data_IF_705547480839
#
_entry.id   IF_705547480839
#
_cell.length_a   1.000
_cell.length_b   1.000
_cell.length_c   1.000
_cell.angle_alpha   90.00
_cell.angle_beta   90.00
_cell.angle_gamma   90.00
#
_symmetry.space_group_name_H-M   'P 1'
#
loop_
_entity.id
_entity.type
_entity.pdbx_description
1 polymer ?
#
# COMPACT_ATOMS: atom_id res chain seq x y z
N UNK A 1 -1.55 67.89 33.27
CA UNK A 1 -1.57 66.50 33.29
C UNK A 1 -2.93 66.07 32.31
N UNK A 2 -2.48 65.61 31.55
CA UNK A 2 -3.74 65.13 30.23
C UNK A 2 -3.06 63.94 30.38
N UNK A 3 -3.87 63.22 30.51
CA UNK A 3 -4.20 61.96 30.00
C UNK A 3 -4.44 61.44 28.69
N UNK A 4 -3.06 60.68 28.26
CA UNK A 4 -3.65 60.26 27.00
C UNK A 4 -4.03 58.83 26.89
N UNK A 5 -5.06 58.87 26.37
CA UNK A 5 -6.20 57.77 26.24
C UNK A 5 -5.55 56.66 25.21
N UNK A 6 -5.73 55.81 25.90
CA UNK A 6 -4.64 54.50 25.28
C UNK A 6 -5.73 53.89 23.84
N UNK A 7 -4.94 53.45 22.78
CA UNK A 7 -5.61 53.12 21.60
C UNK A 7 -6.37 51.95 21.97
N UNK A 8 -7.71 51.91 20.54
CA UNK A 8 -8.01 50.50 21.15
C UNK A 8 -7.07 49.55 21.21
N UNK A 9 -7.45 48.40 21.35
CA UNK A 9 -6.81 47.30 20.60
C UNK A 9 -7.03 46.93 19.05
N UNK A 10 -6.10 46.33 18.26
CA UNK A 10 -6.44 46.27 17.32
C UNK A 10 -7.97 45.06 17.50
N UNK A 11 -8.75 44.81 15.95
CA UNK A 11 -9.69 43.67 16.37
C UNK A 11 -9.12 42.57 15.98
N UNK A 12 -9.45 40.97 16.28
CA UNK A 12 -9.21 40.10 16.26
C UNK A 12 -8.87 39.68 15.18
N UNK A 13 -7.37 39.42 14.62
CA UNK A 13 -7.35 39.24 12.90
C UNK A 13 -8.29 37.96 12.72
N UNK A 14 -9.10 38.04 11.50
CA UNK A 14 -10.18 37.13 11.22
C UNK A 14 -9.38 35.36 11.33
N UNK A 15 -9.86 34.55 11.49
CA UNK A 15 -9.46 33.25 11.57
C UNK A 15 -9.15 32.68 10.15
N UNK A 16 -8.31 32.09 9.86
CA UNK A 16 -8.34 32.02 8.20
C UNK A 16 -9.61 31.34 7.84
N UNK A 17 -10.03 30.97 6.53
CA UNK A 17 -10.98 29.92 6.36
C UNK A 17 -10.13 28.44 6.21
N UNK A 18 -11.40 28.04 6.71
CA UNK A 18 -11.36 26.54 6.92
C UNK A 18 -11.57 25.94 5.26
N UNK A 19 -10.52 25.14 5.06
CA UNK A 19 -10.58 24.54 3.54
C UNK A 19 -11.68 23.56 3.81
N UNK A 20 -12.15 23.31 2.70
CA UNK A 20 -13.35 22.25 2.11
C UNK A 20 -12.48 21.03 1.78
N UNK A 21 -13.08 19.80 2.39
CA UNK A 21 -12.28 18.67 1.59
C UNK A 21 -12.51 18.27 0.04
N UNK A 22 -13.01 19.17 -1.07
CA UNK A 22 -13.05 18.98 -2.54
C UNK A 22 -12.02 20.00 -2.69
N UNK A 23 -11.36 21.01 -2.03
CA UNK A 23 -10.25 21.96 -2.22
C UNK A 23 -9.07 20.76 -2.04
N UNK A 24 -8.66 20.98 -0.92
CA UNK A 24 -7.92 20.06 -0.18
C UNK A 24 -7.53 18.92 -0.95
N UNK A 25 -8.31 17.94 -1.74
CA UNK A 25 -8.14 16.84 -2.13
C UNK A 25 -7.65 17.54 -3.71
N UNK A 26 -8.14 18.09 -4.43
CA UNK A 26 -8.24 18.96 -5.65
C UNK A 26 -6.50 19.37 -5.67
N UNK A 27 -5.91 20.21 -4.69
CA UNK A 27 -4.88 20.96 -4.18
C UNK A 27 -3.93 19.33 -4.35
N UNK A 28 -4.22 18.56 -3.24
CA UNK A 28 -3.38 17.29 -3.30
C UNK A 28 -2.71 16.46 -4.81
N UNK A 29 -3.90 16.52 -5.37
CA UNK A 29 -3.47 15.64 -7.07
C UNK A 29 -3.17 16.57 -7.73
N UNK A 30 -3.05 17.83 -7.62
CA UNK A 30 -2.03 18.81 -8.64
C UNK A 30 -0.94 18.65 -7.90
N UNK A 31 -0.23 18.63 -6.21
CA UNK A 31 1.17 18.37 -5.59
C UNK A 31 1.70 16.91 -6.33
N UNK A 32 0.40 16.00 -6.13
CA UNK A 32 0.96 14.56 -6.71
C UNK A 32 1.67 14.05 -7.92
N UNK A 33 0.88 15.03 -8.88
CA UNK A 33 1.37 14.76 -10.21
C UNK A 33 3.00 15.45 -10.08
N UNK A 34 3.24 16.70 -9.90
CA UNK A 34 4.78 17.07 -9.29
C UNK A 34 5.63 16.50 -8.45
N UNK A 35 5.32 15.71 -7.76
CA UNK A 35 5.53 14.99 -6.70
C UNK A 35 5.78 13.43 -7.66
N UNK A 36 4.85 12.98 -8.26
CA UNK A 36 5.78 11.71 -9.18
C UNK A 36 6.48 11.88 -10.16
N UNK A 37 6.51 13.12 -11.41
CA UNK A 37 7.00 13.56 -12.28
C UNK A 37 8.56 13.55 -11.13
N UNK A 38 8.66 13.93 -9.99
CA UNK A 38 9.96 14.02 -9.50
C UNK A 38 10.61 12.95 -9.59
N UNK A 39 10.33 12.05 -9.09
CA UNK A 39 10.32 10.53 -8.60
C UNK A 39 10.64 9.60 -9.72
N UNK A 40 9.94 9.85 -11.05
CA UNK A 40 10.44 9.18 -12.42
C UNK A 40 11.58 9.81 -12.60
N UNK A 41 12.25 10.95 -12.72
CA UNK A 41 13.08 11.73 -12.99
C UNK A 41 14.01 10.96 -12.28
N UNK A 42 14.03 11.37 -10.98
CA UNK A 42 15.24 10.21 -10.26
C UNK A 42 15.14 8.60 -10.03
N UNK A 43 14.38 8.33 -11.54
CA UNK A 43 14.45 6.72 -11.40
C UNK A 43 13.71 5.98 -10.25
N UNK A 44 13.28 6.67 -9.45
CA UNK A 44 12.62 6.25 -8.29
C UNK A 44 11.09 5.04 -8.67
N UNK A 45 10.69 6.08 -9.66
CA UNK A 45 8.79 4.67 -10.69
C UNK A 45 10.08 4.85 -11.68
N UNK A 46 9.44 3.45 -12.44
CA UNK A 46 9.48 2.83 -13.82
C UNK A 46 8.75 3.59 -14.60
N UNK A 47 8.90 3.91 -15.90
CA UNK A 47 7.44 3.79 -16.77
C UNK A 47 6.65 2.51 -16.50
N UNK A 48 7.37 1.81 -16.59
CA UNK A 48 6.34 -0.29 -16.54
C UNK A 48 5.57 0.13 -14.85
N UNK A 49 6.54 0.61 -13.66
CA UNK A 49 5.83 1.18 -12.81
C UNK A 49 4.42 2.23 -12.84
N UNK A 50 4.72 3.37 -13.45
CA UNK A 50 3.72 4.17 -13.73
C UNK A 50 2.49 3.82 -14.81
N UNK A 51 2.77 3.02 -16.16
CA UNK A 51 1.99 2.23 -16.86
C UNK A 51 1.20 1.18 -16.02
N UNK A 52 1.74 0.42 -15.45
CA UNK A 52 1.01 -0.81 -14.64
C UNK A 52 0.20 -0.76 -13.66
N UNK A 53 0.92 0.06 -12.58
CA UNK A 53 0.78 0.17 -11.34
C UNK A 53 -0.48 0.94 -11.47
N UNK A 54 -1.58 0.43 -11.17
CA UNK A 54 -2.89 0.96 -10.69
C UNK A 54 -3.02 0.66 -8.88
N UNK A 55 -2.27 -0.35 -9.09
CA UNK A 55 -2.13 -1.39 -7.38
C UNK A 55 -1.23 -0.42 -6.59
N UNK A 56 0.17 -0.60 -6.44
CA UNK A 56 1.29 -0.07 -5.37
C UNK A 56 1.39 0.98 -5.57
N UNK A 57 1.06 1.74 -6.61
CA UNK A 57 1.60 3.44 -6.75
C UNK A 57 0.22 4.29 -6.03
N UNK A 58 -0.91 3.71 -6.06
CA UNK A 58 -2.14 4.69 -4.78
C UNK A 58 -1.13 4.63 -3.62
N UNK A 59 -0.82 3.62 -3.15
CA UNK A 59 0.55 3.16 -1.91
C UNK A 59 1.73 4.40 -1.97
N UNK A 60 2.59 4.43 -3.06
CA UNK A 60 3.92 5.35 -3.00
C UNK A 60 3.46 6.52 -3.41
N UNK A 61 2.50 6.76 -4.52
CA UNK A 61 2.72 7.75 -5.46
C UNK A 61 2.35 9.37 -3.79
N UNK A 62 1.12 9.22 -3.16
CA UNK A 62 0.50 9.86 -2.08
C UNK A 62 2.08 9.78 -0.72
N UNK A 63 2.63 8.90 -0.82
CA UNK A 63 3.48 8.67 0.50
C UNK A 63 4.63 9.80 0.04
N UNK A 64 5.09 9.53 -1.06
CA UNK A 64 6.23 10.52 -2.01
C UNK A 64 5.59 11.33 -1.81
N UNK A 65 4.84 12.15 -2.00
CA UNK A 65 3.92 13.19 -2.24
C UNK A 65 4.22 14.04 -0.57
N UNK A 66 3.90 12.71 -0.08
CA UNK A 66 4.04 13.61 1.96
C UNK A 66 5.50 13.75 2.14
N UNK A 67 6.10 12.98 1.79
CA UNK A 67 7.66 13.09 2.01
C UNK A 67 8.45 14.13 1.41
N UNK A 68 8.13 14.64 0.24
CA UNK A 68 8.81 16.00 -0.61
C UNK A 68 7.94 17.20 -0.01
N UNK A 69 6.94 16.93 0.61
CA UNK A 69 5.69 17.79 1.43
C UNK A 69 7.09 18.36 3.30
N UNK A 70 6.80 17.11 3.34
CA UNK A 70 7.80 17.32 4.57
C UNK A 70 9.73 18.39 4.51
N UNK A 71 9.93 17.88 3.59
CA UNK A 71 11.23 17.96 3.05
C UNK A 71 11.28 20.02 3.02
N UNK A 72 9.93 20.07 2.17
CA UNK A 72 9.61 21.85 2.29
C UNK A 72 9.13 22.48 3.05
N UNK A 73 8.76 21.60 4.24
CA UNK A 73 7.84 22.28 5.31
C UNK A 73 8.50 22.95 6.53
N UNK A 74 8.54 24.57 6.32
CA UNK A 74 9.29 25.50 6.70
C UNK A 74 8.93 25.98 8.38
N UNK A 75 7.71 25.53 8.77
CA UNK A 75 7.05 26.12 9.95
C UNK A 75 6.88 25.27 11.09
N UNK A 76 6.65 26.05 12.15
CA UNK A 76 6.37 25.55 13.31
C UNK A 76 5.10 25.88 13.82
N UNK A 77 4.29 25.01 13.83
CA UNK A 77 4.13 23.63 13.60
C UNK A 77 4.13 23.35 12.19
N UNK A 78 4.60 22.22 11.81
CA UNK A 78 4.33 21.74 10.08
C UNK A 78 3.24 22.34 9.50
N UNK A 79 3.57 23.33 8.31
CA UNK A 79 2.04 23.49 7.35
C UNK A 79 2.90 22.99 5.98
N UNK A 80 1.95 22.65 5.25
CA UNK A 80 1.75 22.43 3.68
C UNK A 80 0.99 23.37 2.83
N UNK A 81 2.78 24.11 1.89
CA UNK A 81 2.15 25.21 0.60
C UNK A 81 1.61 24.20 -0.42
N UNK A 82 0.29 23.88 -0.95
CA UNK A 82 -0.65 23.55 -1.91
C UNK A 82 -0.48 24.44 -3.20
N UNK A 83 -0.08 23.83 -4.19
CA UNK A 83 0.47 24.81 -5.14
C UNK A 83 -1.45 25.40 -5.66
N UNK A 84 -1.26 25.95 -6.33
CA UNK A 84 -2.32 26.88 -6.82
C UNK A 84 -3.00 25.84 -8.16
N UNK A 85 -4.38 25.87 -7.49
CA UNK A 85 -5.40 24.95 -8.23
C UNK A 85 -6.13 26.07 -9.67
N UNK A 86 -5.60 25.59 -10.65
CA UNK A 86 -6.14 26.54 -11.67
C UNK A 86 -7.40 25.99 -11.83
N UNK A 87 -8.37 26.75 -11.60
CA UNK A 87 -9.58 26.77 -12.38
C UNK A 87 -10.32 27.36 -13.69
N UNK A 88 -11.18 26.98 -14.15
CA UNK A 88 -11.39 28.45 -15.38
C UNK A 88 -12.11 29.77 -15.42
N UNK A 89 -11.67 30.03 -13.87
CA UNK A 89 -11.97 31.63 -13.82
C UNK A 89 -10.67 32.48 -13.17
N UNK A 90 -9.43 31.61 -13.24
CA UNK A 90 -8.22 32.25 -12.77
C UNK A 90 -7.19 31.34 -12.04
N UNK A 91 -6.17 31.87 -11.84
CA UNK A 91 -5.35 31.37 -10.86
C UNK A 91 -5.39 31.68 -9.47
N UNK A 92 -6.19 30.64 -8.37
CA UNK A 92 -6.19 30.89 -7.35
C UNK A 92 -4.55 30.92 -6.54
N UNK A 93 -4.80 32.26 -5.13
CA UNK A 93 -3.35 31.67 -4.43
C UNK A 93 -3.35 30.53 -4.28
N UNK A 94 -1.71 30.19 -3.91
CA UNK A 94 -1.43 28.97 -2.95
C UNK A 94 -2.09 29.05 -1.68
N UNK A 95 -2.57 27.43 -1.53
CA UNK A 95 -3.54 27.15 -0.01
C UNK A 95 -2.51 27.18 0.97
N UNK A 96 -2.32 27.31 1.83
CA UNK A 96 -1.57 26.76 3.03
C UNK A 96 -2.65 26.24 3.96
N UNK A 97 -2.28 24.75 4.27
CA UNK A 97 -2.87 23.45 4.76
C UNK A 97 -2.12 23.23 6.65
N UNK A 98 -2.64 23.55 7.58
CA UNK A 98 -2.53 23.76 8.48
C UNK A 98 -3.72 23.26 9.66
N UNK A 99 -2.99 22.71 11.03
CA UNK A 99 -4.17 22.62 12.05
C UNK A 99 -5.32 22.95 11.87
N UNK A 100 -5.73 24.57 11.57
CA UNK A 100 -6.59 25.41 11.77
C UNK A 100 -7.22 25.19 10.62
N UNK A 101 -6.51 25.77 9.16
CA UNK A 101 -7.07 25.16 8.03
C UNK A 101 -7.82 23.80 7.52
N UNK A 102 -7.10 22.96 8.02
CA UNK A 102 -7.97 21.52 7.74
C UNK A 102 -8.72 21.07 7.94
N UNK A 103 -9.72 20.34 7.27
CA UNK A 103 -10.65 20.01 7.30
C UNK A 103 -10.54 19.11 8.65
N UNK A 104 -11.75 19.37 9.43
CA UNK A 104 -11.68 18.37 10.89
C UNK A 104 -11.59 16.52 10.16
N UNK A 105 -12.13 16.12 9.21
CA UNK A 105 -11.86 14.87 9.20
C UNK A 105 -10.59 14.31 8.79
N UNK A 106 -9.25 15.16 8.54
CA UNK A 106 -8.18 15.24 7.97
C UNK A 106 -7.27 15.38 9.22
N UNK A 107 -7.97 15.40 10.44
CA UNK A 107 -6.88 16.00 11.91
C UNK A 107 -6.27 15.38 12.14
N UNK A 108 -6.43 13.56 12.31
CA UNK A 108 -5.62 12.57 13.06
C UNK A 108 -4.76 12.61 11.87
N UNK A 109 -4.84 12.46 10.38
CA UNK A 109 -3.88 12.52 9.35
C UNK A 109 -2.69 13.93 9.28
N UNK A 110 -3.42 14.99 9.53
CA UNK A 110 -2.28 15.66 9.68
C UNK A 110 -1.53 15.73 10.92
N UNK A 111 -2.33 15.64 11.63
CA UNK A 111 -1.08 15.48 13.27
C UNK A 111 -0.33 14.13 12.88
N UNK A 112 -0.33 13.46 12.33
CA UNK A 112 0.31 11.95 12.17
C UNK A 112 1.13 12.56 11.13
N UNK A 113 0.92 13.13 10.25
CA UNK A 113 2.25 13.91 9.62
C UNK A 113 3.02 14.53 9.75
N UNK A 114 2.95 15.30 10.58
CA UNK A 114 2.47 16.79 10.84
C UNK A 114 4.14 16.82 12.28
N UNK A 115 4.02 15.45 12.51
CA UNK A 115 4.85 14.46 13.68
C UNK A 115 6.23 13.98 13.09
N UNK A 116 5.80 13.65 11.78
CA UNK A 116 6.90 13.11 11.04
C UNK A 116 7.88 14.29 10.36
N UNK A 117 6.79 15.07 10.25
CA UNK A 117 8.44 16.48 9.57
C UNK A 117 9.55 16.47 10.05
N UNK A 118 9.43 17.01 11.37
CA UNK A 118 11.12 17.21 11.86
C UNK A 118 11.78 15.83 11.64
N UNK A 119 11.68 14.71 12.15
CA UNK A 119 12.64 13.45 11.80
C UNK A 119 12.94 13.05 10.60
N UNK A 120 11.94 13.49 9.60
CA UNK A 120 12.12 13.69 8.56
C UNK A 120 13.66 14.48 8.09
N UNK A 121 13.20 15.93 8.42
CA UNK A 121 13.92 16.85 7.42
C UNK A 121 15.11 17.07 8.67
N UNK A 122 15.54 16.26 9.89
CA UNK A 122 16.76 15.68 10.26
C UNK A 122 17.37 14.38 9.88
N UNK A 123 16.97 13.84 8.80
CA UNK A 123 17.80 12.82 8.37
C UNK A 123 19.05 13.61 7.28
N UNK A 124 19.96 13.08 7.37
CA UNK A 124 21.42 13.50 6.36
C UNK A 124 20.52 12.70 4.99
N UNK A 125 20.96 13.39 3.71
CA UNK A 125 20.28 13.31 2.49
C UNK A 125 20.66 11.68 1.69
N UNK A 126 21.70 11.37 2.29
CA UNK A 126 21.63 10.02 1.94
C UNK A 126 20.65 8.49 2.73
N UNK A 127 20.00 9.45 3.69
CA UNK A 127 19.34 8.49 4.54
C UNK A 127 17.88 9.03 4.09
N UNK A 128 17.56 10.44 3.66
CA UNK A 128 16.27 10.76 2.89
C UNK A 128 16.45 9.72 1.55
N UNK A 129 17.05 9.35 0.79
CA UNK A 129 17.07 8.67 -0.08
C UNK A 129 16.96 7.39 0.01
N UNK A 130 17.44 6.51 1.09
CA UNK A 130 17.02 5.49 1.66
C UNK A 130 15.19 5.40 1.90
N UNK A 131 14.85 6.76 2.08
CA UNK A 131 13.55 6.68 3.14
C UNK A 131 12.72 6.76 1.71
N UNK A 132 12.86 7.70 0.58
CA UNK A 132 12.28 7.01 -1.04
C UNK A 132 11.80 5.99 -1.27
N UNK A 133 13.44 5.53 -0.94
CA UNK A 133 13.52 4.12 -1.33
C UNK A 133 12.64 2.98 -1.17
N UNK A 134 12.29 3.19 0.27
CA UNK A 134 11.76 2.50 1.19
C UNK A 134 9.71 2.47 1.57
N UNK A 135 9.59 3.67 0.84
CA UNK A 135 8.30 4.68 0.14
C UNK A 135 8.11 3.65 -1.04
N UNK A 136 9.09 3.53 -1.94
CA UNK A 136 8.77 2.65 -3.35
C UNK A 136 9.05 1.02 -2.85
N UNK A 137 8.76 0.43 -1.85
CA UNK A 137 9.43 -0.81 -1.23
C UNK A 137 10.78 -1.32 -2.18
N UNK A 138 11.60 -0.71 -2.21
CA UNK A 138 12.80 -0.97 -2.75
C UNK A 138 13.85 -0.56 -1.53
N UNK A 139 15.18 -1.51 -1.41
CA UNK A 139 15.81 -2.06 -0.68
C UNK A 139 16.90 -0.28 -0.47
N UNK A 140 17.22 -0.19 0.72
CA UNK A 140 17.78 0.85 1.14
C UNK A 140 19.39 0.96 0.76
N UNK A 141 20.20 1.75 0.29
CA UNK A 141 21.45 1.73 -0.17
C UNK A 141 22.20 1.42 0.99
N UNK A 142 21.91 2.78 2.36
CA UNK A 142 23.18 2.67 3.23
C UNK A 142 22.90 1.21 4.07
N UNK A 143 24.48 1.09 4.05
CA UNK A 143 24.54 0.18 5.36
C UNK A 143 25.36 0.77 6.56
N UNK A 144 24.82 0.48 7.80
CA UNK A 144 23.42 -0.38 8.47
C UNK A 144 22.60 0.61 8.12
N UNK A 145 21.44 0.28 7.81
CA UNK A 145 20.05 0.98 7.94
C UNK A 145 19.54 1.41 9.09
N UNK A 146 19.42 2.56 8.84
CA UNK A 146 19.08 3.37 10.33
C UNK A 146 17.35 2.92 10.46
N UNK A 147 17.45 2.63 12.32
CA UNK A 147 16.11 2.18 12.42
C UNK A 147 15.29 2.63 12.31
N UNK A 148 14.92 4.60 12.35
CA UNK A 148 14.14 4.90 12.68
C UNK A 148 13.36 5.31 10.77
N UNK A 149 14.28 4.71 9.85
CA UNK A 149 13.69 5.01 8.91
C UNK A 149 12.19 3.92 8.71
N UNK A 150 12.57 2.10 9.02
CA UNK A 150 11.08 1.78 8.70
C UNK A 150 10.21 2.49 9.44
N UNK A 151 9.95 3.07 10.03
CA UNK A 151 8.96 3.51 11.05
C UNK A 151 8.83 4.56 10.27
N UNK A 152 9.64 5.57 10.06
CA UNK A 152 8.96 7.07 9.45
C UNK A 152 8.59 6.76 7.72
N UNK A 153 8.58 5.90 7.20
CA UNK A 153 8.53 4.83 5.84
C UNK A 153 6.48 4.35 6.09
N UNK A 154 6.66 3.41 7.19
CA UNK A 154 5.40 2.91 7.86
C UNK A 154 4.09 4.02 8.18
N UNK A 155 4.66 5.26 9.19
CA UNK A 155 3.70 6.82 9.26
C UNK A 155 3.46 6.86 7.92
N UNK A 156 4.20 7.38 7.08
CA UNK A 156 4.05 8.33 5.62
C UNK A 156 2.62 7.73 5.33
N UNK A 157 3.16 5.98 5.00
CA UNK A 157 2.21 4.66 3.66
C UNK A 157 0.92 4.69 4.76
N UNK A 158 0.76 5.06 6.02
CA UNK A 158 -0.31 5.32 6.90
C UNK A 158 -1.22 6.44 6.39
N UNK A 159 -0.41 7.57 6.68
CA UNK A 159 -0.85 8.51 5.90
C UNK A 159 -1.72 8.46 4.25
N UNK A 160 -0.83 8.44 3.30
CA UNK A 160 -1.05 7.51 1.93
C UNK A 160 -2.00 6.99 2.13
N UNK A 161 -2.39 5.96 2.20
CA UNK A 161 -3.38 4.83 2.57
C UNK A 161 -4.56 5.45 2.90
N UNK A 162 -4.65 6.31 4.18
CA UNK A 162 -6.42 6.97 4.07
C UNK A 162 -6.38 8.28 2.91
N UNK A 163 -5.45 8.88 2.54
CA UNK A 163 -6.03 9.73 1.50
C UNK A 163 -6.54 8.88 0.11
N UNK A 164 -5.65 7.81 -0.02
CA UNK A 164 -6.12 6.67 -0.71
C UNK A 164 -7.49 5.64 -0.50
N UNK A 165 -8.00 5.67 0.24
CA UNK A 165 -9.33 5.31 0.62
C UNK A 165 -10.30 5.86 0.35
N UNK A 166 -10.23 7.63 0.49
CA UNK A 166 -10.94 8.01 0.42
C UNK A 166 -11.75 8.34 -1.62
N UNK A 167 -12.53 7.94 -1.90
CA UNK A 167 -13.55 7.75 -3.47
C UNK A 167 -13.23 8.47 -3.76
N UNK A 168 -13.39 10.01 -3.34
CA UNK A 168 -12.86 11.68 -4.56
C UNK A 168 -11.45 11.26 -5.09
N UNK A 169 -10.56 11.07 -4.08
CA UNK A 169 -9.15 10.68 -4.62
C UNK A 169 -8.55 9.51 -5.68
N UNK A 170 -9.51 8.15 -5.65
CA UNK A 170 -9.43 6.93 -6.60
C UNK A 170 -9.69 7.46 -7.88
N UNK A 171 -10.97 8.16 -7.95
CA UNK A 171 -11.66 8.38 -9.06
C UNK A 171 -10.52 9.06 -10.14
N UNK A 172 -9.79 10.09 -9.59
CA UNK A 172 -8.97 10.96 -10.18
C UNK A 172 -7.66 10.52 -10.68
N UNK A 173 -7.06 9.58 -10.18
CA UNK A 173 -5.88 8.88 -9.87
C UNK A 173 -5.24 8.61 -11.10
N UNK A 174 -6.20 7.89 -11.79
CA UNK A 174 -5.76 7.56 -12.60
C UNK A 174 -5.72 8.50 -14.32
N UNK A 175 -5.89 9.92 -13.75
CA UNK A 175 -6.15 10.56 -14.83
C UNK A 175 -4.45 11.41 -14.38
N UNK A 176 -4.34 11.44 -13.10
CA UNK A 176 -3.08 11.83 -12.93
C UNK A 176 -1.58 11.08 -12.82
N UNK A 177 -1.88 9.81 -13.13
CA UNK A 177 -1.36 9.02 -13.65
C UNK A 177 -0.44 9.29 -14.76
N UNK A 178 -1.47 9.14 -16.04
CA UNK A 178 -1.56 9.69 -17.63
C UNK A 178 -0.95 11.22 -17.45
N UNK A 179 -1.33 12.04 -17.29
CA UNK A 179 -0.65 13.38 -17.07
C UNK A 179 0.78 13.49 -16.71
N UNK A 180 1.44 12.09 -15.80
CA UNK A 180 2.70 12.02 -15.71
C UNK A 180 3.80 11.39 -16.48
N UNK A 181 2.80 10.29 -17.25
CA UNK A 181 3.37 9.59 -18.53
C UNK A 181 3.70 10.28 -19.70
N UNK A 182 2.64 11.31 -19.57
CA UNK A 182 2.45 11.86 -21.01
C UNK A 182 3.40 13.36 -21.20
N UNK A 183 4.12 13.96 -19.82
CA UNK A 183 5.07 14.73 -19.56
C UNK A 183 6.70 14.20 -19.83
N UNK A 184 6.56 12.93 -19.30
CA UNK A 184 7.74 12.03 -19.59
C UNK A 184 7.78 11.78 -21.00
N UNK A 185 7.13 11.28 -21.55
CA UNK A 185 7.32 11.26 -23.18
C UNK A 185 7.40 12.70 -24.18
N UNK A 186 7.32 13.63 -23.61
CA UNK A 186 7.12 14.76 -24.53
C UNK A 186 8.66 15.72 -24.39
N UNK A 187 9.61 15.08 -23.36
CA UNK A 187 10.20 15.53 -23.75
C UNK A 187 10.88 17.04 -23.48
N UNK A 188 10.13 17.96 -23.36
CA UNK A 188 10.25 19.31 -23.26
C UNK A 188 9.63 20.28 -22.23
N UNK A 189 8.75 19.32 -21.21
CA UNK A 189 8.05 19.98 -20.08
C UNK A 189 8.79 19.80 -18.70
N UNK A 190 9.94 21.07 -18.77
CA UNK A 190 10.48 20.74 -17.30
C UNK A 190 9.32 21.18 -16.22
N UNK A 191 8.85 20.38 -15.69
CA UNK A 191 7.88 20.27 -14.53
C UNK A 191 7.93 21.65 -13.58
N UNK A 192 7.04 22.84 -13.22
CA UNK A 192 7.30 23.46 -12.54
C UNK A 192 7.67 23.34 -10.98
N UNK A 193 8.33 22.26 -10.51
CA UNK A 193 8.06 21.87 -9.82
C UNK A 193 9.65 21.55 -9.20
N UNK A 194 9.74 22.28 -8.52
CA UNK A 194 11.52 22.71 -7.86
C UNK A 194 12.20 21.75 -6.70
N UNK A 195 12.87 20.89 -7.24
CA UNK A 195 12.92 19.52 -6.30
C UNK A 195 13.15 20.28 -4.65
N UNK A 196 13.34 19.85 -3.98
CA UNK A 196 13.33 20.60 -2.41
C UNK A 196 14.34 21.02 -2.14
N UNK A 197 14.86 22.17 -1.35
CA UNK A 197 16.34 23.24 -1.65
C UNK A 197 17.43 21.73 -1.01
N UNK A 198 17.07 20.97 -0.18
CA UNK A 198 17.47 20.36 0.93
C UNK A 198 17.78 18.89 0.11
N UNK A 199 17.46 18.40 -0.63
CA UNK A 199 17.06 17.06 -1.42
C UNK A 199 18.47 17.19 -2.41
N UNK A 200 19.31 16.48 -2.38
CA UNK A 200 20.52 16.01 -3.19
C UNK A 200 19.73 14.96 -4.12
N UNK A 201 19.60 14.75 -5.24
CA UNK A 201 19.54 13.54 -5.97
C UNK A 201 20.45 12.65 -5.78
N UNK A 202 19.83 11.14 -5.89
CA UNK A 202 21.36 10.44 -5.71
C UNK A 202 22.15 10.49 -7.52
N UNK A 203 23.49 10.40 -7.16
CA UNK A 203 24.18 11.19 -8.45
C UNK A 203 23.96 9.70 -9.42
N UNK A 204 23.83 10.23 -10.37
CA UNK A 204 23.41 9.59 -11.48
C UNK A 204 24.70 8.68 -11.74
N UNK A 205 24.39 7.28 -11.27
CA UNK A 205 25.38 6.29 -11.71
C UNK A 205 25.89 6.75 -13.19
N UNK A 206 26.51 7.53 -14.30
CA UNK A 206 27.01 7.44 -14.78
C UNK A 206 27.04 5.92 -15.85
N UNK A 207 25.85 6.11 -16.74
CA UNK A 207 25.91 5.15 -17.85
C UNK A 207 27.35 4.74 -18.34
N UNK A 208 27.71 3.24 -17.72
CA UNK A 208 28.83 2.79 -18.06
C UNK A 208 28.91 3.08 -19.73
N UNK A 209 30.00 3.62 -20.04
CA UNK A 209 30.73 4.11 -21.62
C UNK A 209 30.11 2.75 -22.38
N UNK A 210 28.89 3.09 -23.57
CA UNK A 210 28.80 2.21 -24.56
C UNK A 210 29.97 0.81 -24.53
N UNK A 211 29.64 -0.24 -24.13
CA UNK A 211 30.73 -0.97 -24.21
C UNK A 211 31.24 -1.08 -25.95
N UNK A 212 32.23 -0.49 -26.14
CA UNK A 212 32.95 -0.48 -27.98
C UNK A 212 32.59 -1.75 -28.29
N UNK A 213 32.16 -1.44 -29.45
CA UNK A 213 32.01 -2.75 -30.56
C UNK A 213 33.04 -3.37 -30.46
N UNK A 214 33.02 -4.66 -29.91
CA UNK A 214 33.98 -5.66 -30.21
C UNK A 214 34.07 -6.18 -31.44
N UNK A 215 35.32 -5.28 -32.30
CA UNK A 215 35.53 -5.56 -33.31
C UNK A 215 35.90 -6.85 -33.53
N UNK A 216 35.20 -7.42 -34.68
CA UNK A 216 35.41 -8.84 -35.04
C UNK A 216 36.44 -9.58 -34.95
N UNK A 217 37.08 -9.99 -34.13
CA UNK A 217 38.69 -10.94 -34.23
C UNK A 217 37.68 -11.92 -34.89
N UNK A 218 38.90 -11.93 -35.84
CA UNK A 218 38.88 -13.35 -36.83
C UNK A 218 39.25 -14.54 -35.75
N UNK A 219 39.01 -15.82 -36.53
CA UNK A 219 38.85 -16.99 -36.12
C UNK A 219 40.01 -17.66 -35.77
N UNK A 220 40.50 -18.41 -34.63
CA UNK A 220 42.02 -18.74 -34.49
C UNK A 220 42.23 -20.02 -35.52
N UNK A 221 43.52 -20.48 -36.08
CA UNK A 221 43.41 -21.60 -36.91
C UNK A 221 43.34 -22.79 -36.26
N UNK A 222 42.63 -23.77 -36.62
CA UNK A 222 42.56 -25.24 -35.79
C UNK A 222 43.80 -25.79 -36.41
N UNK A 223 44.16 -26.26 -34.45
CA UNK A 223 44.83 -26.96 -34.17
C UNK A 223 44.53 -28.01 -33.13
N UNK A 224 45.08 -29.02 -33.63
CA UNK A 224 45.43 -30.42 -32.52
C UNK A 224 44.20 -30.48 -31.27
N UNK A 225 43.15 -31.76 -31.75
CA UNK A 225 42.16 -32.39 -30.63
C UNK A 225 43.44 -32.89 -29.75
N UNK A 226 43.22 -32.77 -28.41
CA UNK A 226 44.03 -33.40 -27.63
C UNK A 226 42.70 -34.52 -27.14
N UNK A 227 42.88 -35.64 -27.37
CA UNK A 227 42.01 -36.99 -26.61
C UNK A 227 41.36 -37.25 -25.34
N UNK A 228 40.33 -36.98 -25.47
CA UNK A 228 39.98 -37.33 -23.64
C UNK A 228 39.73 -38.85 -23.55
N UNK A 229 39.86 -39.55 -22.41
CA UNK A 229 39.63 -40.89 -22.26
C UNK A 229 38.21 -41.38 -21.92
N UNK A 230 37.33 -42.34 -22.36
CA UNK A 230 36.28 -42.90 -22.28
C UNK A 230 36.42 -43.02 -20.56
N UNK A 231 35.01 -43.06 -19.43
CA UNK A 231 34.85 -43.26 -18.22
C UNK A 231 33.15 -43.87 -18.26
N UNK A 232 32.72 -44.51 -17.38
CA UNK A 232 32.14 -45.86 -17.96
C UNK A 232 30.31 -45.78 -17.42
N UNK A 233 29.85 -46.58 -18.42
CA UNK A 233 28.64 -47.34 -17.95
C UNK A 233 28.03 -47.12 -16.99
N UNK A 234 26.43 -46.81 -17.64
CA UNK A 234 25.27 -47.08 -16.56
C UNK A 234 24.69 -48.10 -16.83
N UNK A 235 24.37 -48.95 -15.82
CA UNK A 235 23.56 -50.17 -16.31
C UNK A 235 21.69 -49.99 -16.85
N UNK A 236 21.32 -51.50 -17.40
CA UNK A 236 20.26 -51.59 -17.83
C UNK A 236 19.12 -51.84 -16.97
N UNK A 237 18.18 -51.30 -16.83
CA UNK A 237 17.59 -52.60 -16.22
C UNK A 237 15.71 -52.86 -17.46
N UNK A 238 15.71 -53.59 -17.08
CA UNK A 238 15.12 -55.41 -17.95
C UNK A 238 13.49 -55.33 -18.61
N UNK A 239 13.40 -55.63 -20.03
CA UNK A 239 12.04 -56.11 -20.75
C UNK A 239 11.50 -57.08 -19.50
N UNK A 240 9.74 -57.08 -20.33
CA UNK A 240 9.17 -57.71 -21.03
C UNK A 240 7.74 -58.34 -19.78
N UNK A 241 6.81 -58.59 -20.14
CA UNK A 241 6.51 -58.89 -21.90
C UNK A 241 5.05 -58.88 -22.54
N UNK A 242 5.16 -58.77 -23.82
CA UNK A 242 4.01 -58.77 -24.46
C UNK A 242 2.92 -60.13 -24.57
N UNK A 243 1.76 -59.77 -24.76
CA UNK A 243 0.56 -60.45 -24.99
C UNK A 243 -0.15 -60.51 -26.10
N UNK A 244 0.20 -60.77 -27.41
CA UNK A 244 -0.72 -61.69 -28.11
C UNK A 244 -1.73 -60.48 -28.86
N UNK A 245 -1.64 -60.41 -30.13
CA UNK A 245 -2.79 -60.63 -31.49
C UNK A 245 -4.06 -61.18 -31.35
N UNK A 246 -5.10 -60.92 -32.01
CA UNK A 246 -5.13 -60.74 -33.66
C UNK A 246 -6.72 -60.39 -33.77
N UNK A 247 -7.35 -60.05 -34.63
CA UNK A 247 -7.35 -59.20 -35.97
C UNK A 247 -8.82 -58.90 -36.38
N UNK A 248 -8.75 -57.95 -37.47
CA UNK A 248 -9.65 -57.51 -38.51
C UNK A 248 -10.54 -56.68 -38.13
N UNK A 249 -11.33 -56.07 -39.50
CA UNK A 249 -11.06 -54.55 -39.98
C UNK A 249 -11.64 -53.88 -40.71
N UNK A 250 -10.64 -52.67 -41.15
CA UNK A 250 -11.59 -51.84 -42.30
C UNK A 250 -13.13 -51.57 -41.94
N UNK A 251 -13.05 -50.33 -41.98
CA UNK A 251 -14.29 -49.35 -42.84
C UNK A 251 -13.94 -47.81 -42.42
N UNK A 252 -13.35 -46.97 -43.47
CA UNK A 252 -13.58 -45.82 -44.14
C UNK A 252 -14.43 -44.52 -43.90
N UNK A 253 -14.18 -43.31 -42.81
CA UNK A 253 -15.37 -42.45 -42.73
C UNK A 253 -13.91 -41.23 -41.96
N UNK A 254 -13.66 -40.34 -42.92
CA UNK A 254 -13.09 -39.27 -42.41
C UNK A 254 -14.95 -38.25 -42.02
N UNK A 255 -14.86 -37.47 -40.82
CA UNK A 255 -15.13 -36.00 -41.31
C UNK A 255 -14.20 -35.37 -40.47
N UNK A 256 -14.41 -33.68 -41.57
CA UNK A 256 -13.28 -32.98 -41.15
C UNK A 256 -13.89 -32.19 -39.62
N UNK A 257 -13.37 -31.70 -38.73
CA UNK A 257 -13.60 -30.93 -37.40
C UNK A 257 -12.11 -29.69 -37.29
N UNK A 258 -12.86 -29.05 -37.11
CA UNK A 258 -11.75 -27.69 -37.57
C UNK A 258 -11.46 -26.97 -36.47
N UNK A 259 -10.12 -26.21 -36.25
CA UNK A 259 -9.52 -25.23 -35.61
C UNK A 259 -10.01 -24.14 -35.71
N UNK A 260 -11.27 -23.90 -34.88
CA UNK A 260 -11.49 -22.76 -34.29
C UNK A 260 -10.68 -22.16 -33.08
N UNK A 261 -10.29 -21.08 -32.87
CA UNK A 261 -9.68 -20.47 -31.86
C UNK A 261 -10.85 -19.82 -31.40
N UNK A 262 -11.44 -20.45 -29.55
CA UNK A 262 -12.40 -20.41 -28.80
C UNK A 262 -12.25 -19.19 -28.46
N UNK A 263 -13.46 -18.55 -28.46
CA UNK A 263 -13.97 -16.78 -28.00
C UNK A 263 -13.87 -16.88 -26.45
N UNK A 264 -13.41 -16.69 -25.94
CA UNK A 264 -13.86 -16.19 -24.71
C UNK A 264 -15.51 -16.23 -23.71
N UNK A 265 -15.48 -17.33 -22.92
CA UNK A 265 -16.80 -17.45 -22.85
C UNK A 265 -16.67 -16.30 -21.85
N UNK A 266 -17.83 -16.00 -21.21
CA UNK A 266 -18.26 -15.03 -20.05
C UNK A 266 -18.17 -15.64 -18.44
N UNK A 267 -17.18 -15.01 -17.89
CA UNK A 267 -16.34 -15.29 -16.72
C UNK A 267 -17.40 -16.28 -15.42
N UNK A 268 -16.95 -17.24 -15.61
CA UNK A 268 -17.22 -18.17 -14.65
C UNK A 268 -16.26 -17.84 -13.20
N UNK A 269 -16.31 -16.80 -12.12
CA UNK A 269 -15.30 -16.80 -11.36
C UNK A 269 -14.84 -18.15 -10.87
N UNK A 270 -12.98 -18.22 -10.81
CA UNK A 270 -12.53 -19.10 -10.26
C UNK A 270 -12.99 -19.83 -9.09
N UNK A 271 -13.34 -21.02 -9.02
CA UNK A 271 -14.12 -21.29 -7.71
C UNK A 271 -13.14 -21.36 -5.89
N UNK A 272 -11.94 -20.69 -6.53
CA UNK A 272 -11.64 -20.73 -5.15
C UNK A 272 -11.47 -18.87 -5.00
N UNK A 273 -11.44 -18.28 -6.08
CA UNK A 273 -11.84 -16.77 -5.49
C UNK A 273 -13.59 -16.34 -4.97
N UNK A 274 -14.01 -17.65 -5.67
CA UNK A 274 -15.50 -17.78 -4.97
C UNK A 274 -15.68 -18.05 -3.66
N UNK A 275 -14.80 -18.91 -2.98
CA UNK A 275 -14.71 -19.11 -1.95
C UNK A 275 -14.10 -18.25 -0.91
N UNK A 276 -13.05 -17.84 -1.34
CA UNK A 276 -12.31 -16.69 -0.88
C UNK A 276 -13.28 -15.34 -0.63
N UNK A 277 -13.93 -15.28 -1.53
CA UNK A 277 -15.13 -13.79 -1.35
C UNK A 277 -16.46 -14.54 -0.47
N UNK A 278 -16.79 -15.37 -0.43
CA UNK A 278 -17.77 -15.95 0.36
C UNK A 278 -17.32 -15.97 2.08
N UNK A 279 -15.94 -16.28 2.32
CA UNK A 279 -15.41 -16.19 3.45
C UNK A 279 -14.83 -15.04 4.06
N UNK A 280 -14.63 -13.43 3.04
CA UNK A 280 -14.86 -12.25 3.31
C UNK A 280 -15.91 -11.98 3.50
N UNK A 281 -17.38 -12.05 2.95
CA UNK A 281 -18.47 -11.89 2.87
C UNK A 281 -18.94 -12.27 4.31
N UNK A 282 -19.09 -13.46 4.73
CA UNK A 282 -19.86 -13.33 6.00
C UNK A 282 -18.38 -12.95 7.21
N UNK A 283 -17.12 -13.16 7.04
CA UNK A 283 -16.90 -12.43 8.08
C UNK A 283 -16.94 -10.90 8.43
N UNK A 284 -17.86 -10.09 6.68
CA UNK A 284 -17.72 -8.94 7.08
C UNK A 284 -19.06 -8.66 7.88
N UNK A 285 -20.10 -9.78 7.72
CA UNK A 285 -21.14 -9.31 8.30
C UNK A 285 -21.16 -9.71 10.08
N UNK A 286 -20.23 -10.84 10.25
CA UNK A 286 -20.23 -10.86 11.36
C UNK A 286 -19.36 -9.54 12.26
N UNK A 287 -18.45 -8.94 11.49
CA UNK A 287 -17.83 -8.28 11.80
C UNK A 287 -18.76 -6.72 12.17
N UNK A 288 -19.79 -6.62 11.34
CA UNK A 288 -20.89 -5.55 11.08
C UNK A 288 -21.87 -5.35 12.62
N UNK A 289 -22.10 -6.88 12.60
CA UNK A 289 -23.22 -6.84 14.01
C UNK A 289 -22.08 -7.27 15.25
N UNK A 290 -20.53 -7.35 15.09
CA UNK A 290 -20.02 -6.89 16.46
C UNK A 290 -19.18 -6.34 16.77
N UNK A 291 -19.57 -4.85 15.81
CA UNK A 291 -18.90 -3.26 16.03
C UNK A 291 -19.90 -2.67 15.94
N UNK A 292 -20.61 -2.10 17.07
CA UNK A 292 -21.49 -1.32 16.73
C UNK A 292 -21.14 0.05 16.51
N UNK A 293 -20.10 0.66 16.87
CA UNK A 293 -18.82 1.92 16.31
C UNK A 293 -19.50 2.21 14.73
N UNK A 294 -19.70 0.83 13.87
CA UNK A 294 -18.95 0.93 12.28
C UNK A 294 -20.81 1.60 12.23
N UNK A 295 -21.94 1.32 12.82
CA UNK A 295 -23.09 1.78 12.50
C UNK A 295 -23.14 3.70 12.50
N UNK A 296 -21.86 3.63 13.75
CA UNK A 296 -22.32 5.56 13.65
C UNK A 296 -21.37 6.05 12.60
N UNK A 297 -20.36 5.01 12.06
CA UNK A 297 -19.30 5.69 11.03
C UNK A 297 -19.98 5.87 9.87
N UNK A 298 -21.25 4.54 9.52
CA UNK A 298 -21.88 4.54 8.17
C UNK A 298 -22.56 5.67 8.21
N UNK A 299 -22.83 6.18 9.22
CA UNK A 299 -24.00 7.57 8.98
C UNK A 299 -23.49 8.43 9.01
N UNK A 300 -21.92 8.94 10.03
CA UNK A 300 -20.87 10.04 9.75
C UNK A 300 -20.33 10.08 8.21
N UNK A 301 -19.71 8.99 7.99
CA UNK A 301 -18.41 8.51 7.22
C UNK A 301 -18.68 7.28 6.41
N UNK A 302 -19.75 6.87 5.49
CA UNK A 302 -19.88 5.98 5.09
C UNK A 302 -18.32 5.42 4.22
N UNK A 303 -17.64 6.24 3.69
CA UNK A 303 -16.46 6.02 3.18
C UNK A 303 -15.45 5.09 4.53
N UNK A 304 -15.21 5.88 4.97
CA UNK A 304 -14.46 5.15 6.03
C UNK A 304 -15.00 4.25 6.90
N UNK A 305 -16.37 3.98 7.61
CA UNK A 305 -17.14 2.82 7.42
C UNK A 305 -16.90 1.69 6.63
N UNK A 306 -16.95 1.89 5.39
CA UNK A 306 -16.88 1.00 4.26
C UNK A 306 -15.13 0.15 4.63
N UNK A 307 -14.36 1.07 4.63
CA UNK A 307 -12.74 0.74 4.72
C UNK A 307 -12.72 -0.04 5.64
N UNK A 308 -13.39 0.89 6.93
CA UNK A 308 -12.78 -0.15 8.21
C UNK A 308 -13.58 -1.71 8.27
N UNK A 309 -14.74 -1.80 8.05
CA UNK A 309 -15.38 -2.77 7.89
C UNK A 309 -14.96 -4.01 7.01
N UNK A 310 -14.28 -3.58 6.03
CA UNK A 310 -13.28 -4.69 5.30
C UNK A 310 -12.25 -4.73 5.44
N UNK A 311 -11.54 -3.82 6.65
CA UNK A 311 -9.99 -4.02 7.11
C UNK A 311 -10.48 -5.11 8.23
N UNK A 312 -11.48 -4.50 8.82
CA UNK A 312 -11.56 -5.55 10.24
C UNK A 312 -12.12 -7.58 9.85
N UNK A 313 -12.82 -6.78 8.53
CA UNK A 313 -13.06 -8.27 7.82
C UNK A 313 -11.57 -9.20 7.49
N UNK A 314 -10.71 -8.46 7.10
CA UNK A 314 -9.58 -8.96 6.72
C UNK A 314 -9.06 -9.66 8.01
N UNK A 315 -8.69 -9.01 8.67
CA UNK A 315 -8.16 -9.21 10.13
C UNK A 315 -9.11 -10.38 11.08
N UNK A 316 -10.21 -10.42 10.79
CA UNK A 316 -10.71 -11.43 11.21
C UNK A 316 -10.54 -12.99 10.68
N UNK A 317 -11.22 -12.72 8.98
CA UNK A 317 -10.29 -14.02 8.65
C UNK A 317 -8.63 -14.61 8.71
N UNK A 318 -8.22 -13.58 8.61
CA UNK A 318 -6.57 -13.66 9.11
C UNK A 318 -6.28 -14.71 10.60
N UNK A 319 -7.55 -13.98 11.50
CA UNK A 319 -7.02 -14.27 12.96
C UNK A 319 -7.91 -16.19 13.35
N UNK A 320 -9.09 -16.22 12.29
CA UNK A 320 -9.83 -17.66 12.41
C UNK A 320 -9.94 -18.55 11.49
N UNK A 321 -9.45 -17.99 10.33
CA UNK A 321 -9.55 -19.22 8.90
C UNK A 321 -8.22 -19.23 8.79
N UNK A 322 -7.11 -18.71 8.95
CA UNK A 322 -5.93 -19.25 8.05
C UNK A 322 -5.32 -19.75 9.00
N UNK A 323 -4.67 -20.76 8.65
CA UNK A 323 -4.02 -21.87 9.59
C UNK A 323 -2.11 -21.27 9.66
N UNK A 324 -1.64 -22.04 10.76
CA UNK A 324 -0.19 -21.49 10.76
C UNK A 324 0.61 -22.29 9.45
N UNK A 325 0.22 -22.93 9.08
CA UNK A 325 0.75 -23.77 7.65
C UNK A 325 0.40 -22.82 6.37
N UNK A 326 -0.52 -21.90 6.74
CA UNK A 326 -0.86 -21.16 5.62
C UNK A 326 -2.05 -21.29 4.76
N UNK A 327 -2.87 -22.65 5.03
CA UNK A 327 -4.02 -22.77 4.67
C UNK A 327 -5.28 -21.98 4.90
N UNK A 328 -5.92 -21.17 3.91
CA UNK A 328 -7.21 -20.61 4.38
C UNK A 328 -8.00 -22.18 4.27
N UNK A 329 -9.31 -21.75 5.04
CA UNK A 329 -10.29 -22.56 5.59
C UNK A 329 -11.59 -21.50 4.86
N UNK A 330 -12.74 -22.32 3.89
CA UNK A 330 -13.20 -21.90 3.45
C UNK A 330 -14.50 -21.41 4.33
N UNK A 331 -15.73 -21.04 4.21
CA UNK A 331 -16.96 -21.01 5.04
C UNK A 331 -17.75 -22.39 4.74
N UNK A 332 -17.31 -23.30 3.65
CA UNK A 332 -17.94 -24.73 3.18
C UNK A 332 -16.73 -25.69 4.59
N UNK A 333 -15.61 -25.29 5.18
CA UNK A 333 -14.94 -25.61 5.64
C UNK A 333 -13.55 -26.09 4.53
N UNK A 334 -13.67 -26.22 3.32
CA UNK A 334 -12.81 -26.48 2.50
C UNK A 334 -11.62 -25.44 2.35
N UNK A 335 -10.39 -26.02 3.04
CA UNK A 335 -8.84 -25.87 2.80
C UNK A 335 -8.13 -25.11 1.20
N UNK A 336 -8.17 -24.27 1.43
CA UNK A 336 -7.10 -23.59 -0.02
C UNK A 336 -5.69 -23.02 0.39
N UNK A 337 -5.28 -24.02 -0.28
CA UNK A 337 -3.40 -23.38 -0.56
C UNK A 337 -3.32 -22.59 -1.39
N UNK A 338 -2.17 -21.69 -1.39
CA UNK A 338 -1.63 -20.99 -2.09
C UNK A 338 -1.50 -21.31 -3.89
N UNK A 339 -0.93 -22.63 -3.99
CA UNK A 339 -0.80 -23.51 -5.08
C UNK A 339 -1.66 -23.86 -6.03
N UNK A 340 -2.87 -23.67 -4.75
CA UNK A 340 -4.82 -23.77 -5.96
C UNK A 340 -4.91 -23.02 -6.51
N UNK A 341 -4.65 -21.77 -6.39
CA UNK A 341 -4.70 -20.39 -6.24
C UNK A 341 -4.23 -20.41 -7.86
N UNK A 342 -4.75 -18.94 -8.59
CA UNK A 342 -4.32 -19.11 -10.28
C UNK A 342 -3.09 -17.76 -10.03
N UNK A 343 -2.26 -18.06 -10.81
CA UNK A 343 -1.35 -17.45 -10.68
C UNK A 343 -1.40 -15.64 -10.19
N UNK A 344 -2.25 -15.09 -11.14
CA UNK A 344 -2.66 -13.75 -10.42
C UNK A 344 -2.77 -13.43 -9.43
N UNK A 345 -3.69 -14.16 -8.76
CA UNK A 345 -3.93 -14.15 -7.32
C UNK A 345 -2.95 -14.60 -6.25
N UNK A 346 -2.45 -15.14 -6.21
CA UNK A 346 -1.18 -15.96 -5.58
C UNK A 346 -0.16 -14.94 -4.69
N UNK A 347 -0.15 -13.49 -5.01
CA UNK A 347 0.33 -12.74 -4.06
C UNK A 347 -0.78 -12.21 -3.72
N UNK A 348 -2.06 -11.75 -3.25
CA UNK A 348 -2.97 -11.45 -2.76
C UNK A 348 -3.48 -12.31 -1.60
N UNK A 349 -3.07 -13.99 -2.04
CA UNK A 349 -3.42 -15.20 -0.45
C UNK A 349 -2.12 -15.02 -0.24
N UNK A 350 -0.50 -15.06 -0.29
CA UNK A 350 0.46 -14.73 0.32
C UNK A 350 0.55 -13.57 1.28
N UNK A 351 -0.25 -12.43 0.82
CA UNK A 351 -0.42 -11.24 1.82
C UNK A 351 -1.24 -11.46 2.76
N UNK A 352 -2.44 -12.41 2.17
CA UNK A 352 -3.44 -12.66 3.15
C UNK A 352 -2.70 -13.64 4.80
N UNK A 353 -1.97 -14.89 4.22
CA UNK A 353 -1.35 -15.38 4.81
C UNK A 353 0.13 -15.21 5.78
N UNK A 354 0.61 -14.01 5.31
CA UNK A 354 1.89 -13.13 5.56
C UNK A 354 1.09 -12.12 7.14
N UNK A 355 -0.09 -11.63 6.85
CA UNK A 355 -0.58 -11.11 7.54
C UNK A 355 -1.54 -11.67 9.03
N UNK A 356 -1.48 -13.09 8.72
CA UNK A 356 -2.36 -14.18 9.77
C UNK A 356 -1.15 -14.09 10.35
N UNK A 357 0.06 -15.08 10.05
CA UNK A 357 1.18 -15.23 10.69
C UNK A 357 1.28 -14.06 11.71
N UNK A 358 1.57 -12.95 11.15
CA UNK A 358 2.22 -11.80 11.96
C UNK A 358 0.63 -11.25 13.10
N UNK A 359 -0.23 -11.16 12.60
CA UNK A 359 -1.29 -11.04 13.72
C UNK A 359 -1.47 -12.22 14.92
N UNK A 360 -1.04 -13.77 14.16
CA UNK A 360 -0.98 -14.71 15.48
C UNK A 360 -0.07 -14.52 16.72
N UNK A 361 1.50 -14.24 15.71
CA UNK A 361 2.49 -14.21 16.70
C UNK A 361 2.08 -12.83 17.87
N UNK A 362 1.05 -12.17 17.43
CA UNK A 362 1.14 -10.80 17.80
C UNK A 362 -0.14 -10.80 19.26
N UNK A 363 -1.11 -11.86 18.99
CA UNK A 363 -1.51 -12.16 20.10
C UNK A 363 -0.70 -13.21 20.87
N UNK A 364 -0.13 -14.40 20.63
CA UNK A 364 0.50 -15.03 21.48
C UNK A 364 2.10 -14.02 22.25
N UNK A 365 2.50 -13.72 21.74
CA UNK A 365 3.43 -12.31 22.55
C UNK A 365 2.59 -11.57 23.50
N UNK A 366 1.60 -11.35 23.25
CA UNK A 366 0.43 -10.21 23.87
C UNK A 366 0.00 -10.68 25.17
N UNK A 367 -0.03 -12.30 24.74
CA UNK A 367 -0.92 -13.32 26.02
C UNK A 367 0.11 -13.31 27.00
N UNK A 368 1.61 -13.83 26.53
CA UNK A 368 2.57 -14.24 27.35
C UNK A 368 3.37 -12.97 27.86
N UNK A 369 2.78 -11.76 27.64
CA UNK A 369 3.45 -10.10 28.36
C UNK A 369 2.04 -10.32 29.05
N UNK A 370 0.93 -10.52 29.16
CA UNK A 370 -0.06 -10.16 29.97
C UNK A 370 0.15 -11.57 31.59
N UNK A 371 0.53 -12.55 30.84
CA UNK A 371 1.14 -13.01 31.78
C UNK A 371 2.41 -12.91 33.02
N UNK A 372 3.17 -12.30 32.33
CA UNK A 372 4.37 -11.65 33.28
C UNK A 372 4.07 -10.14 33.82
N UNK A 373 2.90 -9.56 33.85
CA UNK A 373 2.09 -8.10 33.73
C UNK A 373 1.79 -8.96 35.16
N UNK A 374 0.58 -10.07 34.82
CA UNK A 374 -0.15 -10.56 36.17
C UNK A 374 1.02 -11.42 37.31
N UNK A 375 1.73 -11.44 36.58
CA UNK A 375 2.76 -12.16 37.70
C UNK A 375 3.75 -11.38 38.53
N UNK A 376 3.40 -10.26 38.13
CA UNK A 376 4.64 -9.00 38.96
C UNK A 376 3.19 -7.65 39.64
N UNK A 377 2.01 -8.45 39.59
CA UNK A 377 0.75 -7.31 39.91
C UNK A 377 0.72 -5.93 39.52
N UNK A 378 1.56 -6.25 37.88
CA UNK A 378 1.65 -5.12 37.63
C UNK A 378 -0.23 -4.64 36.53
N UNK A 379 -0.88 -3.30 36.08
CA UNK A 379 -1.69 -3.41 35.48
C UNK A 379 -1.27 -3.66 33.83
N UNK A 380 -2.50 -4.81 33.31
CA UNK A 380 -2.26 -4.87 32.02
C UNK A 380 -2.22 -4.30 31.17
N UNK A 381 -1.44 -4.13 30.08
CA UNK A 381 -0.84 -3.25 29.00
C UNK A 381 -1.92 -3.41 28.38
N UNK A 382 -2.81 -2.32 27.06
CA UNK A 382 -3.82 -2.46 26.31
C UNK A 382 -3.22 -3.17 25.30
N UNK A 383 -3.79 -4.58 24.93
CA UNK A 383 -3.45 -5.74 23.66
C UNK A 383 -2.97 -4.45 22.49
N UNK A 384 -1.74 -5.08 21.32
CA UNK A 384 -1.41 -4.68 20.29
C UNK A 384 -2.38 -5.20 19.29
N UNK A 385 -3.18 -6.38 19.57
CA UNK A 385 -4.14 -6.32 18.38
C UNK A 385 -5.61 -5.85 18.85
N UNK A 386 -5.83 -4.87 20.19
CA UNK A 386 -6.94 -4.18 19.98
C UNK A 386 -6.83 -2.49 19.39
N UNK A 387 -5.35 -2.37 19.63
CA UNK A 387 -4.85 -1.37 19.23
C UNK A 387 -4.91 -1.29 17.67
N UNK A 388 -4.89 -2.45 17.05
CA UNK A 388 -4.76 -2.86 16.20
C UNK A 388 -6.22 -2.32 15.41
N UNK A 389 -7.33 -3.24 15.94
CA UNK A 389 -8.34 -2.60 15.56
C UNK A 389 -9.19 -1.41 15.79
N UNK A 390 -8.48 -0.52 16.74
CA UNK A 390 -8.73 0.72 17.10
C UNK A 390 -8.49 1.78 15.77
N UNK A 391 -6.99 1.27 15.32
CA UNK A 391 -6.53 2.27 14.11
C UNK A 391 -7.25 1.84 12.86
N UNK A 392 -7.57 0.52 12.88
CA UNK A 392 -8.63 0.18 11.47
C UNK A 392 -9.68 0.85 11.58
N UNK A 393 -10.64 1.06 12.59
CA UNK A 393 -11.74 1.60 12.63
C UNK A 393 -11.59 3.26 12.29
N UNK A 394 -10.66 3.68 13.28
CA UNK A 394 -10.73 4.90 13.20
C UNK A 394 -9.76 5.91 12.48
N UNK A 395 -8.95 5.05 11.62
CA UNK A 395 -7.90 5.26 10.95
C UNK A 395 -6.44 5.42 11.42
N UNK A 396 -5.27 5.95 10.60
CA UNK A 396 -4.22 6.39 10.91
C UNK A 396 -3.82 7.13 11.90
N UNK A 397 -3.56 7.28 12.85
CA UNK A 397 -2.99 8.18 13.92
C UNK A 397 -4.06 7.97 15.18
N UNK A 398 -5.13 7.08 15.12
CA UNK A 398 -6.07 6.60 16.33
C UNK A 398 -4.86 5.85 17.20
N UNK A 399 -5.15 6.48 18.62
CA UNK A 399 -4.63 5.92 19.65
C UNK A 399 -2.75 6.64 19.80
N UNK A 400 -2.53 7.52 19.20
CA UNK A 400 -1.53 8.51 19.75
C UNK A 400 -1.16 9.36 20.86
N UNK A 401 -2.89 9.51 21.30
CA UNK A 401 -2.82 10.28 22.70
C UNK A 401 -3.29 9.35 23.91
N UNK A 402 -3.42 7.62 23.49
CA UNK A 402 -3.88 7.02 24.39
C UNK A 402 -3.20 6.36 25.39
N UNK A 403 -1.31 6.50 25.79
CA UNK A 403 -0.73 6.27 26.67
C UNK A 403 -0.36 7.07 27.51
N UNK A 404 -1.48 7.41 28.92
CA UNK A 404 -1.60 8.10 29.54
C UNK A 404 0.32 7.39 30.62
N UNK A 405 0.85 6.44 30.62
CA UNK A 405 2.21 5.91 30.98
C UNK A 405 3.51 5.79 30.77
N UNK A 406 3.43 6.50 29.43
CA UNK A 406 4.79 7.00 28.88
C UNK A 406 5.26 7.94 29.17
N UNK A 407 5.78 8.53 30.63
CA UNK A 407 6.17 9.77 30.79
C UNK A 407 7.87 9.83 30.17
N UNK A 408 7.56 11.30 29.41
CA UNK A 408 8.85 11.20 28.35
C UNK A 408 10.21 10.75 28.67
N UNK A 409 10.99 10.13 27.92
CA UNK A 409 12.56 10.31 27.50
C UNK A 409 12.83 8.81 26.47
N UNK A 410 13.16 9.45 25.90
CA UNK A 410 12.96 8.56 24.04
C UNK A 410 12.42 7.69 23.50
N UNK A 411 12.00 7.97 22.34
CA UNK A 411 11.30 6.61 21.52
C UNK A 411 11.89 5.90 21.35
N UNK A 412 12.18 5.15 22.08
CA UNK A 412 13.11 3.59 21.67
C UNK A 412 11.98 2.98 20.76
N UNK A 413 12.46 2.33 19.85
CA UNK A 413 11.28 1.56 19.00
C UNK A 413 9.93 0.96 19.14
N UNK A 414 9.43 1.96 19.83
CA UNK A 414 7.88 1.98 19.76
C UNK A 414 7.48 0.52 19.48
N UNK A 415 6.49 -0.20 20.54
CA UNK A 415 5.67 -1.28 19.82
C UNK A 415 4.27 -0.77 18.85
N UNK A 416 4.43 0.34 18.91
CA UNK A 416 3.23 0.79 17.84
C UNK A 416 4.10 0.89 16.11
N UNK A 417 5.36 0.68 15.74
CA UNK A 417 5.57 0.49 15.06
C UNK A 417 5.27 -0.84 14.01
N UNK A 418 5.35 -1.63 14.84
CA UNK A 418 4.63 -2.99 14.56
C UNK A 418 3.00 -3.39 14.50
N UNK A 419 1.97 -2.41 15.07
CA UNK A 419 0.79 -1.95 14.96
C UNK A 419 0.85 -1.49 13.46
N UNK A 420 1.27 -0.46 13.12
CA UNK A 420 1.05 0.60 12.17
C UNK A 420 1.75 0.01 11.06
N UNK A 421 2.14 -0.91 10.73
CA UNK A 421 3.39 -1.67 9.52
C UNK A 421 2.11 -2.75 9.48
N UNK A 422 1.74 -3.33 10.50
CA UNK A 422 0.61 -4.66 10.31
C UNK A 422 -1.21 -3.81 9.78
N UNK A 423 -1.27 -2.66 10.21
CA UNK A 423 -2.86 -2.14 9.69
C UNK A 423 -2.14 -1.50 8.44
N UNK A 424 -1.23 -1.01 7.78
CA UNK A 424 -1.11 -0.58 6.74
C UNK A 424 -1.38 -2.08 5.30
N UNK A 425 -0.42 -2.82 5.75
CA UNK A 425 -0.85 -4.12 5.14
C UNK A 425 -2.10 -4.55 4.67
N UNK A 426 -2.75 -4.47 6.04
CA UNK A 426 -4.11 -5.00 6.16
C UNK A 426 -4.88 -3.76 4.88
N UNK A 427 -4.35 -2.61 5.01
CA UNK A 427 -5.60 -1.54 4.65
C UNK A 427 -5.18 -1.76 3.36
N UNK A 428 -3.45 -1.51 2.30
CA UNK A 428 -3.41 -1.94 1.18
C UNK A 428 -3.74 -3.45 0.87
N UNK A 429 -4.29 -4.55 1.09
CA UNK A 429 -4.68 -5.99 0.69
C UNK A 429 -6.22 -5.10 0.69
N UNK A 430 -6.91 -4.65 1.41
CA UNK A 430 -8.06 -4.08 1.74
C UNK A 430 -8.25 -2.81 0.08
N UNK A 431 -7.37 -2.34 -0.27
CA UNK A 431 -7.64 -1.39 -1.21
C UNK A 431 -7.65 -2.11 -2.68
N UNK A 432 -6.21 -3.23 -2.32
CA UNK A 432 -6.15 -4.05 -3.74
C UNK A 432 -7.73 -4.73 -3.86
N UNK A 433 -7.99 -5.09 -3.13
CA UNK A 433 -9.61 -5.98 -2.66
C UNK A 433 -10.86 -5.67 -2.96
N UNK A 434 -11.14 -4.25 -3.15
CA UNK A 434 -12.06 -3.35 -3.99
C UNK A 434 -12.00 -3.41 -5.29
N UNK A 435 -10.80 -3.41 -5.66
CA UNK A 435 -10.59 -3.47 -7.52
C UNK A 435 -10.72 -5.07 -8.45
N UNK A 436 -10.90 -5.44 -7.67
CA UNK A 436 -10.95 -7.26 -8.09
C UNK A 436 -12.53 -7.04 -8.80
N UNK A 437 -12.57 -7.47 -9.74
CA UNK A 437 -13.79 -6.95 -10.56
C UNK A 437 -15.08 -8.33 -9.77
N UNK A 438 -14.26 -9.31 -9.28
CA UNK A 438 -15.33 -10.37 -8.55
C UNK A 438 -16.08 -9.87 -7.55
N UNK A 439 -15.00 -8.43 -6.91
CA UNK A 439 -15.60 -7.79 -5.62
C UNK A 439 -16.40 -6.68 -6.29
N UNK A 440 -15.55 -5.86 -6.92
CA UNK A 440 -16.63 -4.06 -7.03
C UNK A 440 -18.48 -4.88 -7.66
N UNK A 441 -18.23 -5.76 -8.08
CA UNK A 441 -20.02 -5.67 -9.24
C UNK A 441 -20.75 -6.14 -7.83
N UNK A 442 -20.07 -6.82 -6.68
CA UNK A 442 -21.22 -7.22 -5.75
C UNK A 442 -21.52 -5.95 -4.55
N UNK A 443 -20.38 -5.06 -4.59
CA UNK A 443 -19.71 -4.12 -3.09
C UNK A 443 -21.57 -3.46 -2.73
N UNK A 444 -21.74 -3.04 -3.64
CA UNK A 444 -23.00 -2.05 -3.57
C UNK A 444 -23.97 -3.14 -3.08
N UNK A 445 -24.43 -4.15 -3.64
CA UNK A 445 -25.59 -4.74 -3.12
C UNK A 445 -25.11 -5.32 -1.21
N UNK A 446 -23.95 -5.99 -1.56
CA UNK A 446 -23.72 -5.99 0.07
C UNK A 446 -24.21 -4.94 1.45
N UNK A 447 -23.18 -4.23 1.11
CA UNK A 447 -23.35 -2.82 2.10
C UNK A 447 -24.93 -2.28 2.03
N UNK A 448 -25.80 -2.18 0.76
CA UNK A 448 -27.45 -2.26 1.08
C UNK A 448 -27.56 -2.93 2.11
N UNK A 449 -27.33 -4.28 1.41
CA UNK A 449 -28.18 -5.03 2.50
C UNK A 449 -27.89 -4.85 3.97
N UNK A 450 -26.40 -4.92 4.35
CA UNK A 450 -25.58 -4.80 5.61
C UNK A 450 -26.30 -3.33 6.42
N UNK A 451 -26.62 -2.32 5.62
CA UNK A 451 -27.06 -1.20 6.11
C UNK A 451 -28.60 -1.25 6.67
N UNK A 452 -29.05 -2.01 5.95
CA UNK A 452 -30.54 -2.61 6.09
C UNK A 452 -30.29 -3.31 7.92
N UNK A 453 -29.44 -4.32 7.63
CA UNK A 453 -29.54 -5.52 9.15
C UNK A 453 -29.08 -4.86 10.16
N UNK A 454 -28.36 -3.40 9.92
CA UNK A 454 -27.96 -2.91 10.99
C UNK A 454 -28.51 -1.76 11.90
N UNK A 455 -30.33 -1.91 11.61
CA UNK A 455 -31.38 -1.22 12.20
C UNK A 455 -32.50 -2.34 13.08
#
# INVERSE_FOLDING_TARGET
MTAAAAAPPPPPAASPPQLTESQLTSAFHSFLKGALSQAHAERLLTDEMLASAEGDLMVEGPALCLFFAALRASTHPPSLLLPPTTTTSGSQPPLLLNLQTCPPAFHPLFRLWSSTVPPIRALPPNYQHDLCRLLCDLDPLSSPVRESLPRLAGELRAVAIEISQRRTFQERYGGDLQAVLDRAGSGRQRATWEAPPEYEPAPREKALPPVPPQSQTTPPPRSARLSVPPSPLRPSSPSSPNTYRAPSPLRAQFPPSPLTPTLSTPHTPDPVLALIRETLYAALADVLSLTPALHALLHSDPAQAYFASVSLAILQVCLSQISQDGEVRGVLGRAIREEEVNLEYRPFMAQLVRIALRAQLMSEEDDARAVRYLAKDRPLPVPRLDRLRRQLLEGAGAGLEDDPGSPGHGRASTPSGTVTALANRINVVALTWVRLPAFRDRQGEVFEVLRGAGR
#
